data_IF_873510619248
#
_entry.id   IF_873510619248
#
_cell.length_a   1.000
_cell.length_b   1.000
_cell.length_c   1.000
_cell.angle_alpha   90.00
_cell.angle_beta   90.00
_cell.angle_gamma   90.00
#
_symmetry.space_group_name_H-M   'P 1'
#
loop_
_entity.id
_entity.type
_entity.pdbx_description
1 polymer ?
#
# COMPACT_ATOMS: atom_id res chain seq x y z
N UNK A 1 66.81 12.07 -18.60
CA UNK A 1 66.02 11.83 -17.11
C UNK A 1 64.52 12.88 -17.91
N UNK A 2 64.30 13.04 -19.09
CA UNK A 2 62.46 13.72 -19.27
C UNK A 2 61.44 12.60 -19.91
N UNK A 3 61.89 11.16 -20.33
CA UNK A 3 60.88 10.42 -20.87
C UNK A 3 60.22 9.60 -19.56
N UNK A 4 60.54 9.43 -18.23
CA UNK A 4 59.58 8.91 -17.04
C UNK A 4 58.63 10.12 -16.57
N UNK A 5 58.99 11.60 -16.78
CA UNK A 5 58.28 12.36 -16.47
C UNK A 5 57.05 12.43 -17.50
N UNK A 6 57.59 12.31 -18.41
CA UNK A 6 56.38 12.50 -19.66
C UNK A 6 55.00 11.49 -19.40
N UNK A 7 56.08 9.87 -18.93
CA UNK A 7 54.92 8.78 -19.18
C UNK A 7 53.98 8.43 -17.99
N UNK A 8 54.61 9.27 -16.81
CA UNK A 8 53.79 9.55 -15.58
C UNK A 8 52.83 11.05 -15.76
N UNK A 9 53.02 11.65 -16.76
CA UNK A 9 51.73 12.62 -17.27
C UNK A 9 50.64 11.93 -17.81
N UNK A 10 51.16 10.92 -18.45
CA UNK A 10 50.00 10.05 -19.89
C UNK A 10 49.63 9.11 -19.03
N UNK A 11 49.72 8.64 -17.89
CA UNK A 11 49.62 7.86 -17.12
C UNK A 11 48.40 8.63 -15.89
N UNK A 12 48.33 9.80 -15.69
CA UNK A 12 47.64 10.57 -14.51
C UNK A 12 46.21 11.01 -15.85
N UNK A 13 46.53 11.61 -16.87
CA UNK A 13 45.33 11.51 -17.96
C UNK A 13 44.44 10.61 -18.06
N UNK A 14 44.92 9.39 -18.18
CA UNK A 14 44.15 8.16 -18.24
C UNK A 14 43.00 7.66 -17.18
N UNK A 15 43.02 8.45 -15.83
CA UNK A 15 42.54 7.82 -14.84
C UNK A 15 41.13 9.10 -14.40
N UNK A 16 40.89 10.00 -15.21
CA UNK A 16 40.38 11.54 -15.16
C UNK A 16 38.75 11.41 -15.76
N UNK A 17 38.50 10.10 -16.26
CA UNK A 17 36.92 10.52 -17.15
C UNK A 17 36.22 9.77 -16.31
N UNK A 18 35.85 10.65 -15.02
CA UNK A 18 34.31 10.22 -14.46
C UNK A 18 33.27 9.85 -16.00
N UNK A 19 32.64 8.90 -15.61
CA UNK A 19 31.63 8.89 -16.82
C UNK A 19 30.33 9.89 -16.20
N UNK A 20 30.62 11.23 -16.49
CA UNK A 20 28.82 12.37 -16.49
C UNK A 20 27.96 11.47 -16.75
N UNK A 21 26.92 10.53 -16.01
CA UNK A 21 25.95 9.99 -15.81
C UNK A 21 24.69 11.59 -16.88
N UNK A 22 24.32 11.46 -17.71
CA UNK A 22 23.22 12.44 -17.63
C UNK A 22 22.38 12.48 -16.61
N UNK A 23 22.19 13.81 -15.89
CA UNK A 23 20.82 13.85 -15.53
C UNK A 23 19.77 13.77 -15.92
N UNK A 24 18.83 12.36 -15.92
CA UNK A 24 17.50 12.59 -16.67
C UNK A 24 16.81 13.89 -16.33
N UNK A 25 16.21 14.67 -17.29
CA UNK A 25 15.40 15.46 -16.79
C UNK A 25 14.38 15.62 -17.25
N UNK A 26 13.24 16.45 -16.71
CA UNK A 26 12.06 15.97 -16.36
C UNK A 26 10.77 17.28 -16.77
N UNK A 27 9.69 17.04 -17.18
CA UNK A 27 9.06 17.85 -17.07
C UNK A 27 8.13 17.67 -16.30
N UNK A 28 7.58 18.60 -15.38
CA UNK A 28 6.48 18.64 -14.72
C UNK A 28 5.21 19.49 -14.94
N UNK A 29 4.05 18.82 -14.91
CA UNK A 29 3.24 19.35 -14.93
C UNK A 29 1.49 19.06 -13.91
N UNK A 30 0.73 19.91 -13.78
CA UNK A 30 -0.97 19.60 -13.12
C UNK A 30 -1.91 20.03 -14.32
N UNK A 31 -2.85 18.92 -13.87
CA UNK A 31 -3.94 18.33 -14.63
C UNK A 31 -5.09 18.93 -14.03
N UNK A 32 -5.71 20.12 -14.28
CA UNK A 32 -6.92 20.58 -13.69
C UNK A 32 -8.18 20.64 -14.96
N UNK A 33 -9.13 20.37 -13.87
CA UNK A 33 -10.65 21.28 -14.87
C UNK A 33 -10.85 22.16 -14.81
N UNK A 34 -10.58 22.53 -15.70
CA UNK A 34 -11.30 23.66 -16.49
C UNK A 34 -12.51 24.89 -15.92
N UNK A 35 -13.65 23.43 -15.38
CA UNK A 35 -14.70 24.69 -15.13
C UNK A 35 -14.68 24.60 -13.72
N UNK A 36 -13.93 23.66 -12.76
CA UNK A 36 -14.51 24.11 -11.50
C UNK A 36 -12.94 24.02 -10.33
N UNK A 37 -11.54 23.69 -11.68
CA UNK A 37 -10.18 23.76 -10.72
C UNK A 37 -9.98 22.46 -10.13
N UNK A 38 -10.96 21.62 -10.18
CA UNK A 38 -10.58 20.51 -9.39
C UNK A 38 -9.12 19.58 -10.08
N UNK A 39 -8.34 19.26 -9.57
CA UNK A 39 -7.28 18.08 -9.62
C UNK A 39 -8.05 16.92 -10.69
N UNK A 40 -7.37 16.67 -11.37
CA UNK A 40 -7.87 15.55 -12.33
C UNK A 40 -7.04 14.39 -11.98
N UNK A 41 -7.38 13.26 -11.57
CA UNK A 41 -6.91 12.00 -11.22
C UNK A 41 -6.68 10.89 -12.04
N UNK A 42 -5.61 10.45 -12.61
CA UNK A 42 -5.58 8.82 -12.65
C UNK A 42 -6.18 9.22 -13.98
N UNK A 43 -6.02 10.59 -15.06
CA UNK A 43 -5.03 10.71 -16.52
C UNK A 43 -4.33 10.24 -16.74
N UNK A 44 -4.01 9.88 -18.54
CA UNK A 44 -3.09 9.26 -19.07
C UNK A 44 -2.31 10.30 -19.57
N UNK A 45 -1.41 10.51 -19.55
CA UNK A 45 -0.44 11.22 -20.26
C UNK A 45 0.79 10.29 -20.84
N UNK A 46 0.28 10.61 -22.23
CA UNK A 46 1.28 9.43 -23.32
C UNK A 46 1.96 9.79 -24.46
N UNK A 47 3.10 9.87 -25.10
CA UNK A 47 3.51 10.47 -26.27
C UNK A 47 2.89 9.50 -27.49
N UNK A 48 2.34 10.61 -28.57
CA UNK A 48 0.57 10.32 -29.14
C UNK A 48 0.89 8.81 -29.89
N UNK A 49 0.28 7.97 -29.80
CA UNK A 49 0.74 6.42 -30.74
C UNK A 49 1.50 5.70 -30.04
N UNK A 50 2.38 5.79 -28.89
CA UNK A 50 3.04 5.21 -28.59
C UNK A 50 2.47 4.59 -27.05
N UNK A 51 3.09 3.39 -26.59
CA UNK A 51 2.44 3.05 -25.16
C UNK A 51 3.24 3.22 -23.99
N UNK A 52 4.10 4.38 -24.47
CA UNK A 52 5.29 5.12 -23.21
C UNK A 52 4.53 6.46 -23.07
N UNK A 53 4.26 6.50 -21.53
CA UNK A 53 3.41 7.25 -20.94
C UNK A 53 3.51 7.40 -19.39
N UNK A 54 2.65 8.18 -18.72
CA UNK A 54 2.60 8.11 -17.56
C UNK A 54 1.20 8.66 -17.06
N UNK A 55 0.80 8.72 -15.45
CA UNK A 55 -0.59 8.95 -14.77
C UNK A 55 -0.20 9.88 -14.06
N UNK A 56 -1.50 10.83 -13.68
CA UNK A 56 -1.82 11.76 -12.85
C UNK A 56 -2.03 11.28 -11.82
N UNK A 57 -1.22 11.80 -10.88
CA UNK A 57 -1.56 11.69 -8.89
C UNK A 57 -2.76 12.39 -8.38
N UNK A 58 -3.14 11.80 -7.14
CA UNK A 58 -4.06 12.36 -6.77
C UNK A 58 -4.56 13.71 -6.66
N UNK A 59 -3.63 14.49 -6.51
CA UNK A 59 -3.32 15.76 -6.83
C UNK A 59 -3.27 16.46 -7.90
N UNK A 60 -3.72 15.71 -9.45
CA UNK A 60 -3.27 16.38 -10.82
C UNK A 60 -2.18 16.26 -11.25
N UNK A 61 -0.81 16.20 -10.56
CA UNK A 61 0.60 16.20 -10.80
C UNK A 61 0.89 15.06 -11.06
N UNK A 62 1.85 15.56 -12.74
CA UNK A 62 2.51 14.34 -13.25
C UNK A 62 3.75 14.66 -13.49
N UNK A 63 4.77 13.64 -14.03
CA UNK A 63 6.37 14.21 -13.83
C UNK A 63 6.15 12.91 -14.98
N UNK A 64 6.87 13.59 -16.69
CA UNK A 64 7.48 12.93 -17.62
C UNK A 64 8.68 13.09 -17.66
N UNK A 65 9.72 11.89 -18.31
CA UNK A 65 11.11 12.04 -18.38
C UNK A 65 11.05 13.31 -19.61
N UNK A 66 12.22 13.51 -19.84
CA UNK A 66 12.21 14.36 -21.02
C UNK A 66 12.74 13.88 -22.34
N UNK A 67 13.16 12.22 -21.92
CA UNK A 67 13.17 11.51 -23.31
C UNK A 67 12.15 11.11 -24.02
N UNK A 68 11.18 11.33 -23.63
CA UNK A 68 9.97 11.39 -23.99
C UNK A 68 10.05 11.72 -25.67
N UNK A 69 10.67 12.96 -25.44
CA UNK A 69 11.03 13.63 -27.27
C UNK A 69 11.43 12.95 -28.12
N UNK A 70 12.11 11.83 -28.00
CA UNK A 70 12.77 10.76 -28.15
C UNK A 70 11.88 9.84 -29.28
N UNK A 71 11.09 9.68 -28.71
CA UNK A 71 9.65 8.83 -29.10
C UNK A 71 8.36 9.34 -29.94
N UNK A 72 8.56 10.70 -29.95
CA UNK A 72 7.56 12.22 -30.50
C UNK A 72 7.25 13.31 -29.50
N UNK A 73 6.84 14.19 -30.65
CA UNK A 73 6.31 15.58 -30.26
C UNK A 73 5.15 15.50 -29.58
N UNK A 74 4.64 15.31 -29.55
CA UNK A 74 3.10 15.43 -29.05
C UNK A 74 2.76 14.50 -27.78
N UNK A 75 2.38 15.22 -26.83
CA UNK A 75 1.74 14.29 -25.56
C UNK A 75 -0.15 14.21 -26.12
N UNK A 76 -0.44 13.36 -25.97
CA UNK A 76 -2.08 13.17 -25.94
C UNK A 76 -2.02 12.77 -24.24
N UNK A 77 -3.03 13.38 -23.57
CA UNK A 77 -3.65 13.65 -22.30
C UNK A 77 -5.45 13.72 -22.81
N UNK A 78 -5.43 12.63 -21.95
CA UNK A 78 -7.19 11.35 -21.91
C UNK A 78 -7.36 11.38 -20.67
N UNK A 79 -8.89 11.73 -19.88
CA UNK A 79 -9.09 11.25 -19.01
C UNK A 79 -10.84 10.87 -19.09
N UNK A 80 -11.00 9.94 -18.61
CA UNK A 80 -13.12 9.86 -18.20
C UNK A 80 -13.81 10.90 -17.76
N UNK A 81 -14.48 11.21 -18.94
CA UNK A 81 -15.05 12.63 -18.84
C UNK A 81 -14.64 13.88 -19.26
N UNK A 82 -13.71 13.88 -19.91
CA UNK A 82 -12.69 15.11 -20.12
C UNK A 82 -12.31 14.77 -22.04
N UNK A 83 -12.67 16.04 -22.66
CA UNK A 83 -11.85 16.28 -24.12
C UNK A 83 -10.84 15.81 -23.91
N UNK A 84 -10.40 14.74 -24.45
CA UNK A 84 -8.65 14.81 -25.04
C UNK A 84 -8.21 15.16 -25.68
N UNK A 85 -6.74 15.85 -25.53
CA UNK A 85 -6.11 16.93 -25.42
C UNK A 85 -4.77 16.56 -26.01
N UNK A 86 -4.63 17.36 -27.01
CA UNK A 86 -3.01 16.98 -27.78
C UNK A 86 -1.82 18.45 -27.43
N UNK A 87 -0.73 17.89 -27.17
CA UNK A 87 0.13 18.94 -26.57
C UNK A 87 1.53 19.13 -26.91
N UNK A 88 1.95 20.02 -27.60
CA UNK A 88 3.24 19.73 -28.07
C UNK A 88 4.36 19.38 -26.74
N UNK A 89 5.27 18.77 -26.42
CA UNK A 89 6.49 18.60 -25.78
C UNK A 89 6.77 19.88 -25.26
N UNK A 90 7.26 20.44 -26.82
CA UNK A 90 8.01 21.53 -26.95
C UNK A 90 8.00 22.57 -26.07
N UNK A 91 6.55 23.28 -26.13
CA UNK A 91 6.08 24.09 -25.11
C UNK A 91 5.77 24.23 -23.82
N UNK A 92 6.14 23.32 -23.56
CA UNK A 92 5.98 22.66 -21.83
C UNK A 92 7.36 23.24 -21.33
N UNK A 93 7.44 24.09 -20.54
CA UNK A 93 8.03 24.63 -19.93
C UNK A 93 9.24 23.25 -18.85
N UNK A 94 10.31 23.25 -18.96
CA UNK A 94 11.19 22.07 -18.04
C UNK A 94 11.68 22.88 -16.35
N UNK A 95 11.21 24.48 -16.90
CA UNK A 95 12.10 25.35 -15.44
C UNK A 95 10.64 25.24 -14.52
N UNK A 96 9.35 25.40 -15.04
CA UNK A 96 8.36 25.35 -13.84
C UNK A 96 7.14 24.15 -14.16
N UNK A 97 6.14 24.24 -13.38
CA UNK A 97 5.53 23.42 -13.41
C UNK A 97 4.24 23.90 -14.34
N UNK A 98 3.61 22.49 -15.53
CA UNK A 98 3.15 23.14 -16.75
C UNK A 98 1.57 22.86 -15.77
N UNK A 99 0.80 23.92 -15.50
CA UNK A 99 -0.33 23.99 -14.91
C UNK A 99 -1.41 23.62 -16.98
N UNK A 100 -2.20 22.69 -16.99
CA UNK A 100 -2.89 22.44 -18.11
C UNK A 100 -4.43 21.94 -17.28
N UNK A 101 -5.10 22.98 -18.69
CA UNK A 101 -6.70 22.71 -18.06
C UNK A 101 -7.02 21.73 -19.15
N UNK A 102 -8.41 20.78 -18.77
CA UNK A 102 -8.75 19.96 -19.60
C UNK A 102 -10.35 20.47 -19.63
N UNK A 103 -11.11 20.15 -20.65
CA UNK A 103 -12.40 20.64 -20.89
C UNK A 103 -13.49 19.11 -20.69
N UNK A 104 -14.30 18.93 -19.44
CA UNK A 104 -15.17 18.51 -19.62
C UNK A 104 -15.83 18.28 -20.99
N UNK A 105 -16.24 16.67 -21.03
CA UNK A 105 -16.42 16.23 -22.58
C UNK A 105 -18.17 16.19 -22.27
N UNK A 106 -18.77 16.90 -23.26
CA UNK A 106 -20.95 16.25 -22.93
C UNK A 106 -20.86 15.31 -23.56
N UNK A 107 -21.94 14.71 -22.86
CA UNK A 107 -22.32 12.74 -23.75
C UNK A 107 -23.93 13.81 -23.72
N UNK A 108 -24.25 14.03 -25.41
CA UNK A 108 -25.30 14.67 -26.06
C UNK A 108 -26.20 13.00 -25.90
N UNK A 109 -26.93 12.74 -24.90
CA UNK A 109 -28.47 12.19 -25.13
C UNK A 109 -28.81 11.80 -26.36
N UNK A 110 -28.96 10.65 -26.89
CA UNK A 110 -30.09 10.67 -27.75
C UNK A 110 -31.05 10.71 -27.28
N UNK A 111 -32.16 11.51 -27.95
CA UNK A 111 -33.96 11.57 -27.81
C UNK A 111 -34.51 10.41 -27.35
N UNK A 112 -35.23 9.61 -26.28
CA UNK A 112 -35.73 8.73 -26.28
C UNK A 112 -37.19 9.00 -26.90
N UNK A 113 -37.61 8.90 -27.92
CA UNK A 113 -38.65 9.03 -28.13
C UNK A 113 -39.81 8.37 -27.55
N UNK A 114 -40.08 9.12 -27.01
CA UNK A 114 -41.79 8.47 -25.67
C UNK A 114 -42.50 9.02 -26.79
N UNK A 115 -42.93 7.82 -27.43
CA UNK A 115 -44.85 7.58 -27.49
C UNK A 115 -45.41 7.67 -26.54
N UNK A 116 -46.00 8.49 -25.77
CA UNK A 116 -47.20 8.49 -24.79
C UNK A 116 -48.15 7.30 -25.27
N UNK A 117 -48.42 5.87 -24.83
CA UNK A 117 -49.75 5.46 -24.49
C UNK A 117 -49.59 4.99 -22.91
N UNK A 118 -50.57 4.99 -22.38
CA UNK A 118 -51.56 5.12 -21.36
C UNK A 118 -50.94 3.60 -20.32
N UNK A 119 -51.06 3.96 -18.97
CA UNK A 119 -51.14 2.75 -18.08
C UNK A 119 -51.26 1.47 -18.32
N UNK A 120 -50.52 0.71 -18.09
CA UNK A 120 -50.48 -1.03 -18.50
C UNK A 120 -48.83 -1.64 -18.68
N UNK A 121 -48.71 -2.10 -17.61
CA UNK A 121 -47.21 -2.68 -17.38
C UNK A 121 -47.33 -3.81 -18.56
N UNK A 122 -46.88 -3.48 -19.71
CA UNK A 122 -46.01 -4.44 -20.44
C UNK A 122 -45.20 -3.87 -21.81
N UNK A 123 -43.41 -3.78 -21.13
CA UNK A 123 -42.81 -3.63 -21.85
C UNK A 123 -43.17 -4.06 -23.65
N UNK A 124 -43.08 -3.37 -24.32
CA UNK A 124 -43.14 -3.82 -25.75
C UNK A 124 -41.79 -4.39 -26.26
N UNK A 125 -41.80 -5.24 -27.56
CA UNK A 125 -40.45 -6.00 -27.75
C UNK A 125 -40.28 -5.23 -29.02
N UNK A 126 -38.91 -4.51 -28.39
CA UNK A 126 -38.20 -3.65 -29.54
C UNK A 126 -37.26 -2.98 -28.92
N UNK A 127 -37.64 -2.22 -27.67
CA UNK A 127 -37.02 -1.24 -27.19
C UNK A 127 -36.58 -1.40 -25.63
N UNK A 128 -35.57 -2.60 -25.67
CA UNK A 128 -34.52 -2.43 -24.00
C UNK A 128 -33.26 -2.11 -23.79
N UNK A 129 -33.70 -0.70 -23.31
CA UNK A 129 -32.45 -0.56 -22.85
C UNK A 129 -32.13 -1.57 -21.15
N UNK A 130 -30.63 -2.03 -21.72
CA UNK A 130 -30.27 -3.10 -21.25
C UNK A 130 -30.22 -2.68 -19.43
N UNK A 131 -30.48 -3.40 -18.40
CA UNK A 131 -30.67 -3.20 -16.90
C UNK A 131 -29.22 -3.42 -16.52
N UNK A 132 -28.65 -2.37 -15.67
CA UNK A 132 -27.22 -2.37 -14.97
C UNK A 132 -27.18 -3.26 -14.18
N UNK A 133 -27.39 -4.41 -14.14
CA UNK A 133 -26.59 -5.69 -13.94
C UNK A 133 -26.89 -6.56 -14.88
N UNK A 134 -27.35 -6.25 -16.07
CA UNK A 134 -27.11 -7.04 -17.34
C UNK A 134 -25.97 -6.36 -18.60
N UNK A 135 -26.09 -5.13 -17.86
CA UNK A 135 -24.53 -4.63 -18.55
C UNK A 135 -23.54 -5.45 -17.57
N UNK A 136 -22.94 -5.12 -16.79
CA UNK A 136 -22.35 -5.86 -15.66
C UNK A 136 -22.33 -7.66 -15.93
N UNK A 137 -23.02 -7.84 -15.82
CA UNK A 137 -23.06 -9.64 -16.30
C UNK A 137 -22.55 -10.01 -17.75
N UNK A 138 -23.18 -9.06 -18.66
CA UNK A 138 -22.43 -9.22 -20.37
C UNK A 138 -20.68 -8.69 -20.05
N UNK A 139 -20.51 -7.66 -19.19
CA UNK A 139 -19.08 -7.27 -19.22
C UNK A 139 -18.05 -8.55 -18.33
N UNK A 140 -18.70 -9.04 -17.41
CA UNK A 140 -17.80 -10.11 -16.74
C UNK A 140 -17.96 -11.06 -17.53
N UNK A 141 -19.05 -11.48 -18.51
CA UNK A 141 -18.80 -13.02 -19.60
C UNK A 141 -18.37 -12.38 -21.03
N UNK A 142 -18.47 -11.36 -21.17
CA UNK A 142 -17.14 -10.73 -22.33
C UNK A 142 -15.34 -10.35 -21.88
N UNK A 143 -15.17 -10.67 -20.85
CA UNK A 143 -13.70 -11.16 -20.17
C UNK A 143 -12.49 -11.47 -21.01
N UNK A 144 -13.44 -12.97 -21.37
CA UNK A 144 -12.38 -13.95 -21.94
C UNK A 144 -12.09 -13.55 -23.65
N UNK A 145 -12.72 -12.68 -24.17
CA UNK A 145 -13.25 -11.74 -25.22
C UNK A 145 -12.42 -10.52 -25.76
N UNK A 146 -12.61 -9.69 -24.54
CA UNK A 146 -12.13 -8.33 -24.50
C UNK A 146 -10.12 -8.17 -24.04
N UNK A 147 -9.70 -9.43 -23.30
CA UNK A 147 -8.63 -9.69 -22.87
C UNK A 147 -7.46 -11.13 -23.16
N UNK A 148 -6.31 -10.28 -22.95
CA UNK A 148 -5.40 -11.43 -23.40
C UNK A 148 -5.45 -12.83 -22.93
N UNK A 149 -5.67 -13.57 -23.53
CA UNK A 149 -5.63 -15.32 -23.06
C UNK A 149 -4.81 -16.17 -22.94
N UNK A 150 -3.53 -15.44 -24.09
CA UNK A 150 -2.24 -15.87 -24.33
C UNK A 150 -0.99 -15.27 -23.63
N UNK A 151 -0.33 -15.34 -23.25
CA UNK A 151 0.75 -14.72 -22.75
C UNK A 151 1.53 -13.34 -23.07
N UNK A 152 1.51 -12.82 -22.20
CA UNK A 152 1.85 -11.51 -22.81
C UNK A 152 2.88 -10.67 -21.76
N UNK A 153 3.75 -9.83 -22.04
CA UNK A 153 4.58 -8.65 -21.37
C UNK A 153 3.85 -7.63 -21.32
N UNK A 154 4.24 -7.04 -20.06
CA UNK A 154 4.10 -5.30 -19.94
C UNK A 154 5.90 -4.51 -18.84
N UNK A 155 5.71 -3.38 -19.51
CA UNK A 155 6.74 -2.93 -18.79
C UNK A 155 6.04 -1.55 -17.94
N UNK A 156 6.50 -1.87 -16.55
CA UNK A 156 5.50 -0.64 -15.98
C UNK A 156 6.22 0.07 -14.59
N UNK A 157 5.82 1.27 -14.58
CA UNK A 157 6.44 1.71 -13.52
C UNK A 157 5.61 1.52 -11.88
N UNK A 158 6.42 1.25 -10.92
CA UNK A 158 5.81 0.70 -9.90
C UNK A 158 6.58 1.89 -8.23
N UNK A 159 5.62 2.01 -7.81
CA UNK A 159 5.82 3.22 -6.59
C UNK A 159 5.14 2.41 -5.22
N UNK A 160 5.49 2.35 -3.83
CA UNK A 160 4.92 2.28 -3.04
C UNK A 160 5.35 3.23 -2.08
N UNK A 161 4.47 3.69 -1.20
CA UNK A 161 5.06 4.57 -0.28
C UNK A 161 4.25 4.25 0.95
N UNK A 162 4.49 4.89 2.18
CA UNK A 162 3.67 4.66 3.44
C UNK A 162 3.54 5.84 3.89
N UNK A 163 2.40 5.79 4.65
CA UNK A 163 1.81 7.57 5.54
C UNK A 163 1.67 7.53 7.04
N UNK A 164 2.39 8.16 8.10
CA UNK A 164 2.29 8.43 8.75
C UNK A 164 2.17 9.92 9.64
N UNK A 165 1.47 10.00 10.23
CA UNK A 165 1.45 11.97 11.05
C UNK A 165 1.77 12.97 9.65
N UNK A 166 0.92 12.49 8.80
CA UNK A 166 1.05 13.53 7.25
C UNK A 166 2.58 13.25 6.88
N UNK A 167 3.44 12.74 7.07
CA UNK A 167 4.78 12.45 6.28
C UNK A 167 4.89 10.83 5.67
N UNK A 168 5.37 11.34 4.10
CA UNK A 168 5.17 10.08 3.60
C UNK A 168 7.03 9.10 4.23
N UNK A 169 6.44 7.90 3.98
CA UNK A 169 8.03 7.30 4.80
C UNK A 169 7.82 5.84 3.78
N UNK A 170 8.68 5.25 3.66
CA UNK A 170 9.24 3.88 2.98
C UNK A 170 8.72 3.84 1.70
N UNK A 171 9.52 5.00 0.96
CA UNK A 171 9.09 4.82 -0.73
C UNK A 171 10.02 4.27 -1.22
N UNK A 172 9.30 2.75 -2.02
CA UNK A 172 9.76 2.14 -2.76
C UNK A 172 9.61 2.22 -4.65
N UNK A 173 10.31 2.63 -5.21
CA UNK A 173 10.16 3.14 -6.76
C UNK A 173 11.47 1.90 -7.53
N UNK A 174 10.52 1.54 -8.81
CA UNK A 174 11.02 0.22 -9.73
C UNK A 174 10.32 0.40 -10.70
N UNK A 175 11.30 0.30 -12.21
CA UNK A 175 10.80 -0.28 -13.44
C UNK A 175 10.63 -1.67 -13.05
N UNK A 176 9.31 -2.57 -13.69
CA UNK A 176 8.95 -3.68 -13.66
C UNK A 176 9.18 -3.74 -15.21
N UNK A 177 9.20 -5.42 -15.41
CA UNK A 177 8.90 -5.99 -16.67
C UNK A 177 7.78 -7.32 -15.78
N UNK A 178 6.73 -7.10 -16.19
CA UNK A 178 6.00 -8.17 -16.19
C UNK A 178 5.55 -9.47 -17.12
N UNK A 179 5.66 -10.46 -17.37
CA UNK A 179 5.28 -11.64 -17.87
C UNK A 179 4.10 -12.40 -17.64
N UNK A 180 3.18 -12.07 -18.10
CA UNK A 180 2.08 -12.62 -17.30
C UNK A 180 1.33 -13.68 -18.39
N UNK A 181 0.81 -14.92 -18.06
CA UNK A 181 0.20 -15.98 -18.89
C UNK A 181 -0.75 -15.39 -19.21
N UNK A 182 -1.51 -14.33 -19.34
CA UNK A 182 -2.89 -14.42 -19.86
C UNK A 182 -4.47 -14.25 -18.32
N UNK A 183 -5.05 -13.76 -19.26
CA UNK A 183 -6.38 -13.93 -18.51
C UNK A 183 -6.81 -15.45 -17.85
N UNK A 184 -6.64 -16.47 -18.53
CA UNK A 184 -7.18 -17.70 -18.72
C UNK A 184 -5.93 -18.55 -17.00
N UNK A 185 -5.17 -17.54 -16.70
CA UNK A 185 -4.23 -18.80 -15.99
C UNK A 185 -4.13 -17.96 -14.52
N UNK A 186 -3.54 -19.13 -13.54
CA UNK A 186 -2.93 -17.99 -12.26
C UNK A 186 -2.50 -17.42 -12.35
N UNK A 187 -2.89 -15.68 -12.09
CA UNK A 187 -1.80 -14.74 -11.69
C UNK A 187 -0.49 -14.89 -10.83
N UNK A 188 -0.94 -15.00 -9.44
CA UNK A 188 -0.39 -15.28 -8.51
C UNK A 188 0.96 -16.47 -8.80
N UNK A 189 0.34 -17.61 -9.37
CA UNK A 189 1.24 -18.72 -9.43
C UNK A 189 2.32 -18.54 -10.76
N UNK A 190 1.84 -17.96 -11.46
CA UNK A 190 2.67 -18.12 -12.92
C UNK A 190 2.67 -16.59 -13.63
N UNK A 191 2.81 -15.45 -12.90
CA UNK A 191 3.69 -14.24 -13.42
C UNK A 191 4.90 -14.63 -13.15
N UNK A 192 5.66 -13.91 -13.53
CA UNK A 192 7.02 -13.89 -13.18
C UNK A 192 7.39 -12.74 -13.77
N UNK A 193 8.10 -11.54 -12.80
CA UNK A 193 8.34 -10.46 -13.14
C UNK A 193 9.67 -10.28 -12.56
N UNK A 194 10.71 -9.33 -13.93
CA UNK A 194 11.95 -8.57 -13.49
C UNK A 194 12.04 -7.67 -13.22
N UNK A 195 12.70 -6.89 -12.41
CA UNK A 195 13.15 -5.49 -12.14
C UNK A 195 14.08 -5.22 -13.10
N UNK A 196 14.03 -4.34 -13.86
CA UNK A 196 14.54 -3.46 -14.73
C UNK A 196 15.27 -2.51 -14.01
N UNK A 197 14.57 -1.62 -13.08
CA UNK A 197 15.31 -0.45 -12.70
C UNK A 197 14.79 -0.41 -11.38
N UNK A 198 15.64 -0.13 -10.33
CA UNK A 198 15.22 0.37 -8.89
C UNK A 198 16.41 1.02 -8.28
N UNK A 199 15.64 2.26 -8.27
CA UNK A 199 16.51 3.55 -7.59
C UNK A 199 16.09 3.80 -6.29
N UNK A 200 16.67 3.15 -5.27
CA UNK A 200 16.72 3.60 -4.17
C UNK A 200 16.69 5.14 -3.45
N UNK A 201 15.79 5.56 -2.91
CA UNK A 201 15.70 7.13 -2.89
C UNK A 201 16.57 7.39 -1.05
N UNK A 202 17.53 7.54 -1.58
CA UNK A 202 18.29 7.43 0.27
C UNK A 202 17.61 8.34 0.83
N UNK A 203 17.07 9.80 0.03
CA UNK A 203 16.36 10.89 1.42
C UNK A 203 14.71 10.57 2.26
N UNK A 204 14.47 9.54 1.42
CA UNK A 204 13.42 8.91 2.09
C UNK A 204 13.28 8.34 3.07
N UNK A 205 12.65 9.15 4.56
CA UNK A 205 12.62 8.49 5.94
C UNK A 205 12.06 6.88 6.05
N UNK A 206 12.69 5.86 6.34
CA UNK A 206 12.68 4.71 6.71
C UNK A 206 12.00 4.48 8.18
N UNK A 207 11.08 3.97 8.13
CA UNK A 207 10.45 3.14 8.96
C UNK A 207 10.49 1.72 9.00
N UNK A 208 11.38 1.14 9.68
CA UNK A 208 11.98 -0.53 9.41
C UNK A 208 10.65 -1.63 10.33
N UNK A 209 9.71 -0.74 11.13
CA UNK A 209 8.18 -1.45 11.96
C UNK A 209 7.79 -1.78 11.14
N UNK A 210 7.33 -0.32 10.48
CA UNK A 210 6.17 -0.48 9.31
C UNK A 210 6.43 -1.49 7.80
N UNK A 211 8.01 -1.36 7.54
CA UNK A 211 8.80 -2.07 6.21
C UNK A 211 8.11 -3.60 6.69
N UNK A 212 8.10 -4.25 7.83
CA UNK A 212 7.86 -5.34 8.24
C UNK A 212 6.29 -5.93 7.27
N UNK A 213 6.93 -7.30 7.28
CA UNK A 213 5.27 -8.26 6.16
C UNK A 213 4.18 -8.01 7.57
N UNK A 214 2.40 -8.14 7.08
CA UNK A 214 1.63 -8.45 7.31
C UNK A 214 1.77 -10.13 8.52
N UNK A 215 1.63 -9.30 9.81
CA UNK A 215 1.88 -10.55 10.83
C UNK A 215 0.50 -10.77 11.88
N UNK A 216 -0.40 -11.69 12.03
CA UNK A 216 -1.78 -11.30 12.63
C UNK A 216 -1.61 -12.67 13.78
N UNK A 217 -0.05 -13.21 13.96
CA UNK A 217 0.11 -14.21 14.80
C UNK A 217 0.81 -13.42 15.54
N UNK A 218 1.68 -13.23 15.51
CA UNK A 218 2.29 -11.89 16.89
C UNK A 218 2.24 -10.47 16.60
N UNK A 219 0.92 -10.08 15.95
CA UNK A 219 0.18 -8.94 15.66
C UNK A 219 1.07 -7.54 15.31
N UNK A 220 2.49 -7.93 14.98
CA UNK A 220 3.34 -6.89 14.78
C UNK A 220 2.76 -6.15 13.60
N UNK A 221 2.14 -6.28 12.57
CA UNK A 221 1.18 -5.56 11.63
C UNK A 221 0.25 -6.34 10.98
N UNK A 222 -0.80 -5.53 11.51
CA UNK A 222 -2.00 -5.81 10.70
C UNK A 222 -3.63 -4.96 10.35
N UNK A 223 -3.96 -5.65 9.54
CA UNK A 223 -5.49 -4.71 9.12
C UNK A 223 -6.03 -4.27 10.25
N UNK A 224 -6.83 -3.81 10.88
CA UNK A 224 -7.71 -3.51 11.85
C UNK A 224 -9.30 -3.60 10.60
N UNK A 225 -9.73 -5.26 11.73
CA UNK A 225 -11.11 -5.77 10.94
C UNK A 225 -10.98 -5.75 9.84
N UNK A 226 -9.94 -6.82 9.26
CA UNK A 226 -9.41 -7.11 7.95
C UNK A 226 -7.72 -8.40 7.91
N UNK A 227 -8.53 -8.56 7.20
CA UNK A 227 -7.17 -10.05 6.97
C UNK A 227 -6.51 -9.66 5.69
N UNK A 228 -5.57 -9.68 5.61
CA UNK A 228 -4.52 -10.04 4.48
C UNK A 228 -3.09 -10.98 4.41
N UNK A 229 -3.58 -12.04 3.66
CA UNK A 229 -1.99 -12.73 3.75
C UNK A 229 -1.15 -11.93 3.22
N UNK A 230 0.22 -12.23 3.88
CA UNK A 230 1.80 -11.27 3.91
C UNK A 230 1.95 -11.81 2.68
N UNK A 231 1.69 -12.65 1.30
CA UNK A 231 2.24 -12.61 0.11
C UNK A 231 4.02 -12.35 0.48
N UNK A 232 4.85 -12.90 0.89
CA UNK A 232 6.05 -13.11 1.25
C UNK A 232 6.41 -11.78 1.33
N UNK A 233 5.88 -10.50 1.57
CA UNK A 233 5.84 -9.80 2.13
C UNK A 233 6.06 -8.50 1.04
N UNK A 234 5.94 -8.77 -0.11
CA UNK A 234 5.38 -8.21 -1.35
C UNK A 234 4.43 -7.55 -2.17
N UNK A 235 4.52 -6.28 -1.29
CA UNK A 235 3.69 -5.26 -1.71
C UNK A 235 3.00 -5.04 -3.65
N UNK A 236 4.09 -5.59 -4.31
CA UNK A 236 3.33 -5.07 -5.46
C UNK A 236 2.99 -6.89 -6.09
N UNK A 237 3.03 -7.69 -5.44
CA UNK A 237 2.14 -9.31 -5.43
C UNK A 237 0.92 -8.94 -4.81
N UNK A 238 0.85 -7.89 -3.69
CA UNK A 238 -0.44 -7.65 -3.15
C UNK A 238 -0.99 -7.22 -3.56
N UNK A 239 -0.87 -5.78 -4.33
CA UNK A 239 -1.21 -5.10 -5.44
C UNK A 239 -1.68 -5.73 -6.90
N UNK A 240 -1.45 -6.92 -7.27
CA UNK A 240 -1.91 -7.22 -8.73
C UNK A 240 -3.22 -8.63 -8.28
N UNK A 241 -3.07 -9.23 -7.04
CA UNK A 241 -3.77 -10.03 -6.27
C UNK A 241 -5.61 -9.07 -6.35
N UNK A 242 -4.97 -7.73 -5.83
CA UNK A 242 -6.12 -7.15 -5.94
C UNK A 242 -6.95 -6.58 -6.95
N UNK A 243 -6.36 -7.09 -8.10
CA UNK A 243 -6.77 -6.93 -9.16
C UNK A 243 -7.78 -8.16 -9.90
N UNK A 244 -9.61 -7.61 -9.72
CA UNK A 244 -10.31 -8.60 -9.67
C UNK A 244 -10.90 -8.88 -10.81
N UNK A 245 -10.03 -7.85 -11.90
CA UNK A 245 -10.61 -8.34 -13.45
C UNK A 245 -9.56 -9.27 -13.84
N UNK A 246 -8.69 -9.41 -13.61
CA UNK A 246 -7.27 -9.89 -13.71
C UNK A 246 -7.66 -11.66 -13.02
N UNK A 247 -8.55 -11.50 -12.09
CA UNK A 247 -8.02 -12.56 -11.52
C UNK A 247 -10.17 -13.12 -11.11
N UNK A 248 -10.63 -12.73 -12.22
CA UNK A 248 -12.09 -12.77 -12.14
C UNK A 248 -12.58 -14.25 -11.88
N UNK A 249 -11.95 -14.88 -11.80
CA UNK A 249 -12.02 -16.66 -11.55
C UNK A 249 -11.75 -17.14 -10.45
N UNK A 250 -10.75 -16.22 -9.13
CA UNK A 250 -10.09 -16.71 -8.28
C UNK A 250 -10.59 -15.59 -7.49
N UNK A 251 -10.64 -16.08 -5.90
CA UNK A 251 -11.52 -15.55 -5.06
C UNK A 251 -9.89 -14.02 -4.71
N UNK A 252 -10.27 -12.78 -4.96
CA UNK A 252 -9.62 -11.54 -5.08
C UNK A 252 -9.24 -11.08 -4.11
N UNK A 253 -10.67 -10.41 -3.25
CA UNK A 253 -10.73 -9.65 -2.13
C UNK A 253 -12.17 -9.50 -1.80
N UNK A 254 -12.34 -9.30 -0.15
CA UNK A 254 -13.61 -9.21 0.23
C UNK A 254 -14.54 -8.43 -0.35
N UNK A 255 -16.01 -9.03 -0.39
CA UNK A 255 -17.22 -8.47 -1.11
C UNK A 255 -17.19 -8.85 -2.59
N UNK A 256 -16.08 -8.67 -3.51
CA UNK A 256 -16.08 -8.63 -4.99
C UNK A 256 -16.14 -10.40 -4.90
N UNK A 257 -15.16 -10.84 -3.63
CA UNK A 257 -14.66 -12.33 -3.80
C UNK A 257 -14.51 -13.19 -5.28
N UNK A 258 -14.74 -13.80 -5.84
CA UNK A 258 -14.76 -14.46 -7.29
C UNK A 258 -15.79 -13.81 -8.27
N UNK A 259 -14.91 -13.03 -8.83
CA UNK A 259 -15.65 -11.70 -9.49
C UNK A 259 -16.69 -12.51 -10.35
N UNK A 260 -16.65 -13.13 -11.23
CA UNK A 260 -17.36 -14.00 -12.19
C UNK A 260 -18.64 -14.39 -11.34
N UNK A 261 -18.80 -15.52 -10.57
CA UNK A 261 -19.73 -16.21 -9.30
C UNK A 261 -20.49 -15.13 -9.02
N UNK A 262 -19.96 -14.08 -7.90
CA UNK A 262 -20.03 -13.87 -6.69
C UNK A 262 -20.74 -12.21 -6.84
N UNK A 263 -19.76 -11.66 -7.58
CA UNK A 263 -20.25 -10.13 -7.73
C UNK A 263 -21.59 -9.31 -7.95
N UNK A 264 -22.10 -9.92 -8.95
CA UNK A 264 -23.81 -9.49 -9.14
C UNK A 264 -24.54 -10.05 -7.94
N UNK A 265 -24.46 -11.34 -7.00
CA UNK A 265 -24.69 -11.64 -6.20
C UNK A 265 -24.81 -10.52 -4.89
N UNK A 266 -23.45 -10.32 -4.43
CA UNK A 266 -23.04 -9.12 -3.94
C UNK A 266 -23.06 -8.16 -3.64
N UNK A 267 -23.76 -7.40 -4.99
CA UNK A 267 -24.25 -6.00 -4.82
C UNK A 267 -25.01 -5.70 -5.36
N UNK A 268 -25.55 -4.47 -5.72
CA UNK A 268 -26.71 -4.10 -6.07
C UNK A 268 -25.97 -2.79 -6.75
N UNK A 269 -26.77 -2.40 -8.08
CA UNK A 269 -25.95 -1.72 -9.48
C UNK A 269 -27.12 -0.44 -9.91
N UNK A 270 -26.79 -0.08 -10.24
CA UNK A 270 -27.05 1.35 -10.90
C UNK A 270 -26.72 2.20 -12.02
N UNK A 271 -27.05 2.45 -13.06
CA UNK A 271 -27.20 3.14 -14.34
C UNK A 271 -26.70 4.68 -13.60
N UNK A 272 -25.71 5.46 -13.90
CA UNK A 272 -25.59 6.88 -13.86
C UNK A 272 -25.66 7.11 -15.32
N UNK A 273 -25.33 8.45 -15.63
CA UNK A 273 -24.58 9.10 -16.71
C UNK A 273 -23.47 8.25 -17.61
N UNK A 274 -23.74 8.53 -18.59
CA UNK A 274 -22.97 8.14 -19.42
C UNK A 274 -21.33 8.89 -19.83
N UNK A 275 -20.34 7.84 -19.48
CA UNK A 275 -18.88 8.72 -19.72
C UNK A 275 -18.44 8.73 -21.40
N UNK A 276 -17.25 9.80 -21.78
CA UNK A 276 -16.71 9.41 -22.80
C UNK A 276 -15.28 9.41 -22.59
N UNK A 277 -14.42 8.74 -23.14
CA UNK A 277 -13.02 8.62 -23.37
C UNK A 277 -12.41 8.10 -24.67
N UNK A 278 -11.70 8.72 -25.27
CA UNK A 278 -10.92 9.18 -26.11
C UNK A 278 -12.25 8.57 -27.66
N UNK A 279 -13.26 8.99 -27.92
CA UNK A 279 -14.29 8.86 -28.33
C UNK A 279 -15.35 7.80 -28.15
N UNK A 280 -15.01 6.88 -27.19
CA UNK A 280 -15.38 5.95 -26.93
C UNK A 280 -16.56 5.99 -25.74
N UNK A 281 -17.71 5.77 -26.07
CA UNK A 281 -19.20 6.11 -25.00
C UNK A 281 -19.20 4.97 -23.92
N UNK A 282 -18.78 5.07 -22.98
CA UNK A 282 -18.99 3.92 -21.69
C UNK A 282 -19.91 4.05 -21.13
N UNK A 283 -20.80 3.19 -20.55
CA UNK A 283 -21.48 2.81 -19.32
C UNK A 283 -21.36 3.11 -17.63
N UNK A 284 -21.52 4.12 -16.94
CA UNK A 284 -21.04 3.99 -16.00
C UNK A 284 -21.90 3.67 -15.10
N UNK A 285 -21.70 2.40 -14.60
CA UNK A 285 -22.56 1.59 -13.31
C UNK A 285 -21.67 1.63 -11.91
N UNK A 286 -22.82 2.05 -11.05
CA UNK A 286 -22.51 2.66 -9.86
C UNK A 286 -22.43 1.36 -9.26
N UNK A 287 -21.95 1.15 -8.47
CA UNK A 287 -22.35 -0.25 -7.23
C UNK A 287 -22.19 -0.33 -5.83
N UNK A 288 -22.92 -1.07 -4.85
CA UNK A 288 -22.56 -0.85 -3.40
C UNK A 288 -23.32 -2.64 -2.49
N UNK A 289 -22.92 -2.40 -1.41
CA UNK A 289 -23.35 -3.20 -0.68
C UNK A 289 -22.90 -2.71 0.92
N UNK A 290 -24.13 -3.20 1.97
CA UNK A 290 -23.88 -2.87 2.91
C UNK A 290 -24.17 -4.17 3.72
N UNK A 291 -23.36 -4.10 4.88
CA UNK A 291 -23.42 -4.78 5.74
C UNK A 291 -22.52 -4.56 7.02
N UNK A 292 -23.74 -4.58 7.91
CA UNK A 292 -24.02 -3.70 9.38
C UNK A 292 -23.47 -2.62 9.25
N UNK A 293 -21.72 -2.15 9.74
CA UNK A 293 -21.43 -1.07 9.42
C UNK A 293 -20.32 -0.73 8.51
N UNK A 294 -20.33 -1.82 7.66
CA UNK A 294 -19.37 -1.89 6.39
C UNK A 294 -20.28 -1.41 4.95
N UNK A 295 -19.42 -0.13 4.52
CA UNK A 295 -20.60 0.33 2.84
C UNK A 295 -19.26 0.47 2.40
N UNK A 296 -19.35 -0.97 1.42
CA UNK A 296 -18.94 -0.92 -0.23
C UNK A 296 -19.43 -0.11 -0.85
N UNK A 297 -18.32 0.34 -1.91
CA UNK A 297 -19.25 1.45 -2.84
C UNK A 297 -18.35 1.28 -4.19
N UNK A 298 -18.29 1.18 -5.35
CA UNK A 298 -17.51 1.62 -6.45
C UNK A 298 -18.21 2.03 -7.78
N UNK A 299 -17.66 2.15 -9.00
CA UNK A 299 -17.89 2.20 -10.09
C UNK A 299 -17.51 1.41 -11.47
N UNK A 300 -18.10 0.91 -12.10
CA UNK A 300 -17.32 0.29 -13.48
C UNK A 300 -17.61 1.40 -14.55
N UNK A 301 -16.68 1.47 -15.52
CA UNK A 301 -16.68 1.88 -16.51
C UNK A 301 -16.58 0.69 -17.85
N UNK A 302 -17.74 0.54 -18.49
CA UNK A 302 -17.82 -0.56 -19.76
C UNK A 302 -18.07 0.18 -20.90
N UNK A 303 -17.51 -0.48 -21.62
CA UNK A 303 -18.01 0.13 -23.83
C UNK A 303 -19.39 -0.69 -23.58
N UNK A 304 -20.17 0.87 -24.39
CA UNK A 304 -21.23 0.24 -24.82
C UNK A 304 -21.18 -0.72 -26.38
N UNK A 305 -20.13 -0.96 -26.76
CA UNK A 305 -19.77 -1.49 -27.87
C UNK A 305 -19.39 -3.07 -28.05
N UNK A 306 -18.47 -3.37 -27.17
CA UNK A 306 -18.26 -4.57 -26.93
C UNK A 306 -17.98 -5.12 -25.54
N UNK A 307 -18.48 -4.27 -24.45
CA UNK A 307 -18.98 -4.65 -22.90
C UNK A 307 -17.27 -4.69 -22.60
N UNK A 308 -16.31 -4.22 -22.65
CA UNK A 308 -15.05 -4.26 -22.26
C UNK A 308 -15.03 -3.64 -20.97
N UNK A 309 -14.62 -3.84 -19.82
CA UNK A 309 -14.53 -2.92 -18.80
C UNK A 309 -12.80 -2.21 -18.78
N UNK A 310 -13.48 -0.85 -19.01
CA UNK A 310 -11.83 0.11 -18.92
C UNK A 310 -11.20 0.48 -17.51
N UNK A 311 -12.34 0.46 -16.49
CA UNK A 311 -12.00 0.89 -15.44
C UNK A 311 -12.97 0.48 -14.14
N UNK A 312 -12.52 0.14 -13.05
CA UNK A 312 -13.06 -0.45 -12.01
C UNK A 312 -12.81 0.37 -11.07
N UNK A 313 -13.45 1.07 -10.11
CA UNK A 313 -12.75 2.02 -9.18
C UNK A 313 -13.93 0.95 -7.65
N UNK A 314 -13.06 0.64 -6.59
CA UNK A 314 -13.78 -0.31 -5.56
C UNK A 314 -12.93 0.63 -4.12
N UNK A 315 -14.19 0.97 -3.20
CA UNK A 315 -13.85 1.24 -1.68
C UNK A 315 -15.01 0.61 -0.49
N UNK A 316 -13.75 0.03 0.55
CA UNK A 316 -14.69 -0.29 1.17
C UNK A 316 -14.56 0.42 2.36
N UNK A 317 -15.23 1.27 2.92
CA UNK A 317 -15.79 2.07 4.09
C UNK A 317 -16.10 1.05 5.31
N UNK A 318 -15.53 1.52 6.71
CA UNK A 318 -15.97 1.21 8.01
C UNK A 318 -16.60 2.28 8.34
N UNK A 319 -18.03 2.47 9.46
CA UNK A 319 -18.19 3.14 10.20
C UNK A 319 -17.86 2.91 11.66
N UNK A 320 -16.87 3.51 12.38
CA UNK A 320 -16.42 2.53 13.35
C UNK A 320 -17.34 3.22 14.68
N UNK A 321 -17.81 2.76 15.62
CA UNK A 321 -18.21 2.40 17.07
C UNK A 321 -17.53 2.36 18.16
N UNK A 322 -17.31 3.13 18.93
CA UNK A 322 -16.64 3.22 20.03
C UNK A 322 -17.31 3.19 21.00
N UNK A 323 -17.01 1.68 21.69
CA UNK A 323 -18.07 1.77 22.48
C UNK A 323 -17.38 2.59 23.76
N UNK A 324 -18.36 3.59 24.84
CA UNK A 324 -17.70 4.31 25.75
C UNK A 324 -17.55 3.37 26.99
N UNK A 325 -16.29 3.68 27.38
CA UNK A 325 -15.67 3.11 29.17
C UNK A 325 -16.67 2.82 30.15
N UNK A 326 -17.73 3.70 30.32
CA UNK A 326 -18.27 3.66 31.52
C UNK A 326 -19.72 3.58 31.12
N UNK A 327 -20.23 3.64 29.73
CA UNK A 327 -21.85 2.99 29.19
C UNK A 327 -22.14 1.90 28.34
N UNK A 328 -23.19 1.18 29.10
CA UNK A 328 -23.50 0.25 28.65
C UNK A 328 -24.86 0.44 26.94
N UNK A 329 -25.16 1.89 26.83
CA UNK A 329 -26.15 2.24 26.20
C UNK A 329 -25.41 3.28 24.83
N UNK A 330 -24.22 3.82 25.25
CA UNK A 330 -24.00 4.96 24.00
C UNK A 330 -22.51 4.22 23.59
N UNK A 331 -22.50 4.46 21.93
CA UNK A 331 -21.56 4.40 21.39
C UNK A 331 -21.18 5.76 20.73
N UNK A 332 -19.91 6.60 20.66
CA UNK A 332 -20.03 7.58 20.07
C UNK A 332 -19.48 7.31 17.87
N UNK A 333 -20.14 8.19 17.58
CA UNK A 333 -19.99 7.65 16.13
C UNK A 333 -18.75 8.87 15.62
N UNK A 334 -17.96 7.70 15.04
CA UNK A 334 -16.75 8.31 14.29
C UNK A 334 -16.84 8.41 12.84
N UNK A 335 -16.03 9.38 12.57
CA UNK A 335 -15.83 9.61 10.87
C UNK A 335 -16.02 8.25 10.25
N UNK A 336 -16.24 7.94 9.13
CA UNK A 336 -16.15 7.12 8.64
C UNK A 336 -14.68 6.80 7.36
N UNK A 337 -14.14 5.85 7.97
CA UNK A 337 -13.02 5.19 7.76
C UNK A 337 -12.46 4.96 6.37
N UNK A 338 -12.04 5.14 5.58
CA UNK A 338 -11.95 4.30 3.90
C UNK A 338 -10.47 3.21 4.66
N UNK A 339 -11.13 1.38 4.80
CA UNK A 339 -9.96 0.63 4.97
C UNK A 339 -9.41 0.28 3.78
N UNK A 340 -9.76 0.17 2.68
CA UNK A 340 -9.38 -0.44 1.17
C UNK A 340 -9.83 0.33 0.52
N UNK A 341 -8.96 0.80 -0.75
CA UNK A 341 -9.62 1.13 -2.08
C UNK A 341 -8.75 0.72 -3.45
N UNK A 342 -8.85 0.40 -4.40
CA UNK A 342 -8.52 -0.09 -5.27
C UNK A 342 -9.20 0.53 -6.23
N UNK A 343 -8.46 1.15 -7.42
CA UNK A 343 -8.92 1.89 -8.99
C UNK A 343 -7.49 0.97 -10.27
N UNK A 344 -8.58 -0.07 -10.81
CA UNK A 344 -7.58 -0.61 -11.77
C UNK A 344 -8.35 -0.43 -13.06
N UNK A 345 -7.24 0.32 -14.34
CA UNK A 345 -7.32 0.91 -15.44
C UNK A 345 -7.11 -0.11 -16.46
N UNK A 346 -7.53 0.06 -17.21
CA UNK A 346 -7.22 -1.21 -18.68
C UNK A 346 -7.30 -0.15 -19.74
N UNK A 347 -6.59 -0.60 -20.64
CA UNK A 347 -6.64 0.21 -22.38
C UNK A 347 -6.70 -0.69 -23.65
N UNK A 348 -6.93 -0.34 -24.70
CA UNK A 348 -7.00 -1.13 -25.50
C UNK A 348 -5.46 -0.59 -26.16
N UNK A 349 -5.40 -2.59 -26.79
CA UNK A 349 -4.15 -2.43 -27.17
C UNK A 349 -4.35 -3.23 -28.32
N UNK A 350 -4.12 -3.03 -29.87
CA UNK A 350 -4.21 -4.48 -30.85
C UNK A 350 -5.73 -5.52 -30.48
N UNK A 351 -6.49 -4.68 -30.35
CA UNK A 351 -8.06 -4.84 -30.16
C UNK A 351 -8.52 -5.79 -28.39
N UNK A 352 -7.46 -5.85 -27.87
CA UNK A 352 -7.68 -6.19 -26.22
C UNK A 352 -7.15 -5.36 -25.08
N UNK A 353 -7.68 -5.41 -24.43
CA UNK A 353 -7.68 -4.73 -22.76
C UNK A 353 -6.55 -4.96 -21.96
N UNK A 354 -5.24 -3.93 -22.23
CA UNK A 354 -3.88 -4.81 -21.33
C UNK A 354 -3.98 -3.63 -20.10
N UNK A 355 -3.49 -3.73 -18.94
CA UNK A 355 -3.03 -3.04 -17.81
C UNK A 355 -2.49 -1.76 -18.30
N UNK A 356 -3.45 -0.56 -17.77
CA UNK A 356 -2.84 0.94 -17.91
C UNK A 356 -2.57 1.14 -16.60
N UNK A 357 -3.29 1.22 -15.77
CA UNK A 357 -2.59 1.21 -14.14
C UNK A 357 -3.68 0.20 -13.14
N UNK A 358 -2.73 0.47 -12.12
CA UNK A 358 -3.21 -0.33 -10.94
C UNK A 358 -3.08 0.98 -9.57
N UNK A 359 -3.85 1.45 -8.67
CA UNK A 359 -3.67 1.99 -7.77
C UNK A 359 -4.92 1.08 -6.26
N UNK A 360 -3.93 0.84 -5.38
CA UNK A 360 -4.23 0.59 -4.25
C UNK A 360 -3.95 1.20 -2.78
N UNK A 361 -4.55 1.41 -1.94
CA UNK A 361 -4.42 2.45 -0.85
C UNK A 361 -5.25 1.66 0.28
N UNK A 362 -4.66 1.03 1.15
CA UNK A 362 -5.13 0.14 2.49
C UNK A 362 -4.24 0.87 3.76
N UNK A 363 -5.20 1.05 4.86
CA UNK A 363 -4.92 1.10 6.11
C UNK A 363 -4.33 -0.12 7.36
N UNK A 364 -2.92 0.31 7.52
CA UNK A 364 -2.38 -0.91 8.86
C UNK A 364 -1.81 -0.41 9.89
N UNK A 365 -2.23 -0.94 10.67
CA UNK A 365 -1.32 -1.06 12.21
C UNK A 365 -0.41 -1.84 12.52
N UNK A 366 0.72 -0.76 12.82
CA UNK A 366 1.94 -1.72 13.55
C UNK A 366 1.87 -1.34 15.32
N UNK A 367 2.25 -2.68 16.05
CA UNK A 367 3.15 -2.87 16.66
C UNK A 367 4.43 -2.21 16.88
N UNK A 368 4.49 -0.81 17.79
CA UNK A 368 5.68 -0.15 18.13
C UNK A 368 6.30 -1.07 18.95
N UNK A 369 7.75 -1.12 19.25
CA UNK A 369 8.27 -2.06 20.31
C UNK A 369 8.54 -1.18 21.53
N UNK A 370 8.13 -1.77 22.69
CA UNK A 370 8.51 -0.66 23.90
C UNK A 370 9.47 -0.05 23.99
N UNK A 371 9.10 1.31 24.18
CA UNK A 371 10.47 2.84 24.51
C UNK A 371 11.20 2.02 25.70
N UNK A 372 10.68 1.61 26.32
CA UNK A 372 11.36 1.04 27.62
C UNK A 372 11.39 -0.28 27.72
N UNK A 373 12.94 -0.90 28.17
CA UNK A 373 13.06 -1.88 27.77
C UNK A 373 14.22 -2.40 29.02
N UNK A 374 14.30 -3.78 29.11
CA UNK A 374 15.61 -4.49 29.90
C UNK A 374 17.03 -4.31 28.93
N UNK A 375 17.93 -3.40 28.89
CA UNK A 375 19.22 -3.35 28.39
C UNK A 375 20.06 -4.60 28.53
N UNK A 376 20.17 -4.69 30.13
CA UNK A 376 21.13 -5.77 30.48
C UNK A 376 20.55 -6.89 31.97
N UNK A 377 21.06 -7.76 31.92
CA UNK A 377 20.29 -8.61 33.34
C UNK A 377 21.87 -8.81 33.79
N UNK A 378 22.64 -8.56 35.02
CA UNK A 378 23.74 -9.27 35.35
C UNK A 378 23.45 -10.13 36.48
N UNK A 379 25.14 -9.74 37.35
CA UNK A 379 24.76 -10.17 38.87
C UNK A 379 26.10 -9.79 39.14
N UNK A 380 26.33 -9.60 40.82
CA UNK A 380 27.19 -9.18 41.71
C UNK A 380 27.78 -10.22 42.59
N UNK A 381 28.74 -10.58 42.47
CA UNK A 381 29.19 -11.68 42.96
C UNK A 381 29.55 -11.26 45.06
N UNK A 382 30.26 -10.12 44.76
CA UNK A 382 30.20 -9.26 46.23
C UNK A 382 29.62 -8.80 46.75
N UNK A 383 28.77 -8.41 45.88
CA UNK A 383 27.14 -7.56 46.72
C UNK A 383 26.31 -8.92 46.57
N UNK A 384 26.09 -9.80 46.38
CA UNK A 384 25.33 -10.89 46.07
C UNK A 384 23.78 -10.19 45.45
N UNK A 385 23.87 -9.47 44.67
CA UNK A 385 22.63 -8.94 43.90
C UNK A 385 22.50 -9.11 42.33
N UNK A 386 21.00 -9.09 41.77
CA UNK A 386 20.92 -9.25 40.64
C UNK A 386 21.24 -7.69 39.88
N UNK A 387 21.48 -7.12 38.89
CA UNK A 387 21.83 -5.84 38.19
C UNK A 387 20.91 -5.76 37.10
N UNK A 388 20.00 -5.06 37.17
CA UNK A 388 19.16 -4.90 35.50
C UNK A 388 19.22 -3.81 35.75
N UNK A 389 19.63 -4.00 34.24
CA UNK A 389 20.40 -2.12 33.31
C UNK A 389 19.06 -2.13 32.41
N UNK A 390 18.44 -0.69 31.92
CA UNK A 390 17.21 -0.55 31.27
C UNK A 390 17.87 0.78 30.66
N UNK A 391 17.46 1.27 29.18
CA UNK A 391 17.64 1.95 28.16
C UNK A 391 17.02 3.37 28.51
N UNK A 392 16.74 3.76 29.77
CA UNK A 392 16.29 4.78 30.35
C UNK A 392 15.95 5.13 31.67
N UNK A 393 16.40 6.17 32.47
CA UNK A 393 15.78 5.94 33.79
C UNK A 393 14.53 5.86 34.31
N UNK A 394 14.42 5.08 35.10
CA UNK A 394 13.29 4.31 35.78
C UNK A 394 12.20 5.79 36.84
N UNK A 395 11.44 5.25 36.54
CA UNK A 395 10.15 6.15 37.63
C UNK A 395 10.63 5.39 39.16
N UNK A 396 11.05 5.93 39.98
CA UNK A 396 11.69 5.51 41.21
C UNK A 396 10.57 4.82 42.05
N UNK A 397 9.31 4.99 41.94
CA UNK A 397 8.10 4.69 42.91
C UNK A 397 8.22 3.20 41.76
N UNK A 398 8.05 2.33 41.13
CA UNK A 398 8.09 1.72 40.10
C UNK A 398 9.38 0.46 40.49
N UNK A 399 10.22 1.71 40.74
CA UNK A 399 11.89 0.93 40.21
C UNK A 399 11.56 0.23 42.00
N UNK A 400 11.12 0.69 43.01
CA UNK A 400 10.91 0.08 44.73
C UNK A 400 10.14 -0.81 45.05
N UNK A 401 9.24 -0.92 43.66
CA UNK A 401 7.93 -1.53 44.17
C UNK A 401 8.39 -3.27 43.84
N UNK A 402 8.44 -3.74 44.84
CA UNK A 402 9.11 -5.47 44.37
C UNK A 402 7.64 -6.20 44.02
N UNK A 403 6.70 -6.31 43.75
CA UNK A 403 5.47 -7.21 42.87
C UNK A 403 6.44 -7.13 41.50
N UNK A 404 6.79 -5.91 40.71
CA UNK A 404 7.05 -5.55 39.53
C UNK A 404 8.16 -6.90 39.06
N UNK A 405 9.21 -7.23 40.70
CA UNK A 405 10.23 -8.16 40.07
C UNK A 405 9.47 -9.65 40.88
N UNK A 406 9.57 -10.65 39.67
CA UNK A 406 9.24 -11.87 39.95
C UNK A 406 11.01 -12.67 39.56
N UNK A 407 11.50 -12.89 40.67
CA UNK A 407 12.69 -14.08 40.36
C UNK A 407 12.52 -15.34 40.48
N UNK A 408 13.15 -15.93 40.04
CA UNK A 408 13.09 -17.40 39.81
C UNK A 408 14.68 -18.20 39.48
N UNK A 409 14.85 -18.85 40.10
CA UNK A 409 16.30 -19.70 40.09
C UNK A 409 15.55 -21.38 40.44
N UNK A 410 16.17 -21.87 39.42
CA UNK A 410 16.06 -23.61 39.25
C UNK A 410 14.44 -23.68 39.53
N UNK A 411 13.64 -22.65 38.90
CA UNK A 411 11.88 -22.84 38.91
C UNK A 411 11.42 -22.29 40.36
N UNK A 412 12.29 -22.17 41.00
CA UNK A 412 11.49 -21.47 42.65
C UNK A 412 12.06 -20.30 42.53
N UNK A 413 11.19 -19.33 43.08
CA UNK A 413 10.59 -18.09 43.50
C UNK A 413 11.57 -17.92 44.53
N UNK A 414 12.54 -16.90 44.22
CA UNK A 414 13.63 -16.09 45.12
C UNK A 414 12.44 -14.92 46.01
N UNK A 415 13.21 -14.43 47.47
CA UNK A 415 12.54 -13.52 47.85
C UNK A 415 13.31 -12.69 47.63
N UNK A 416 13.06 -11.73 47.02
CA UNK A 416 13.76 -10.23 47.17
C UNK A 416 13.77 -9.56 48.46
N UNK A 417 14.57 -9.62 49.27
CA UNK A 417 14.29 -8.76 50.86
C UNK A 417 14.91 -7.07 50.69
N UNK A 418 15.46 -6.62 49.96
CA UNK A 418 16.15 -5.18 49.45
C UNK A 418 16.02 -5.10 47.92
N UNK A 419 15.50 -3.88 47.58
CA UNK A 419 15.64 -3.02 45.88
C UNK A 419 16.42 -1.80 45.96
N UNK A 420 17.36 -1.32 45.62
CA UNK A 420 18.52 0.04 45.03
C UNK A 420 17.97 0.24 44.28
N UNK A 421 17.35 1.09 43.53
CA UNK A 421 17.51 1.98 42.68
C UNK A 421 18.28 2.94 42.48
N UNK A 422 18.83 3.15 41.19
CA UNK A 422 20.28 4.40 41.07
C UNK A 422 20.07 4.43 39.26
N UNK A 423 19.11 5.37 38.75
CA UNK A 423 18.90 6.36 37.89
C UNK A 423 18.56 5.16 36.67
N UNK A 424 19.23 4.45 35.87
CA UNK A 424 18.94 3.88 34.72
C UNK A 424 18.43 2.06 35.04
N UNK A 425 19.52 1.60 36.77
CA UNK A 425 19.49 0.48 37.12
C UNK A 425 18.83 -0.12 38.34
N UNK A 426 18.13 -1.44 38.56
CA UNK A 426 17.31 -2.22 39.84
C UNK A 426 18.72 -2.93 40.12
N UNK A 427 18.81 -2.85 41.53
CA UNK A 427 19.58 -3.59 41.74
C UNK A 427 18.97 -4.94 42.67
N UNK A 428 18.76 -5.79 43.00
CA UNK A 428 17.78 -6.71 43.46
C UNK A 428 18.46 -7.99 44.66
N UNK A 429 18.14 -7.58 45.58
CA UNK A 429 18.62 -8.40 46.47
C UNK A 429 18.44 -9.40 46.92
N UNK A 430 18.29 -10.55 46.84
CA UNK A 430 17.90 -12.28 48.08
C UNK A 430 18.13 -12.16 49.59
N UNK A 431 17.07 -12.85 50.16
CA UNK A 431 17.31 -12.72 51.59
C UNK A 431 18.67 -13.70 51.61
N UNK A 432 19.50 -12.09 53.16
CA UNK A 432 21.24 -13.61 52.70
C UNK A 432 21.34 -14.88 53.18
N UNK A 433 20.45 -15.58 54.12
CA UNK A 433 20.42 -16.82 53.94
C UNK A 433 20.11 -17.86 52.76
N UNK A 434 20.10 -17.55 51.45
CA UNK A 434 19.28 -18.00 50.19
C UNK A 434 20.63 -17.59 49.50
N UNK A 435 20.42 -16.08 49.28
CA UNK A 435 22.14 -15.54 48.34
C UNK A 435 23.17 -16.17 48.62
N UNK A 436 23.90 -16.48 49.52
CA UNK A 436 24.72 -17.36 49.62
C UNK A 436 24.58 -18.84 48.66
N UNK A 437 23.85 -19.48 48.74
CA UNK A 437 23.86 -20.58 47.99
C UNK A 437 23.56 -20.51 46.52
N UNK A 438 22.62 -19.57 46.39
CA UNK A 438 22.37 -19.17 44.97
C UNK A 438 23.36 -18.70 43.67
N UNK A 439 24.14 -17.62 44.58
CA UNK A 439 25.52 -16.79 44.23
C UNK A 439 26.70 -18.01 43.64
N UNK A 440 26.59 -18.98 44.79
CA UNK A 440 27.80 -19.81 44.77
C UNK A 440 27.38 -21.07 43.65
N UNK A 441 25.88 -21.69 43.60
CA UNK A 441 25.76 -22.60 42.61
C UNK A 441 25.64 -21.74 40.92
N UNK A 442 25.01 -20.72 40.81
CA UNK A 442 25.31 -19.29 39.73
C UNK A 442 26.66 -19.71 38.89
N UNK A 443 27.78 -19.47 40.50
CA UNK A 443 29.00 -19.31 39.86
C UNK A 443 29.81 -20.74 39.33
N UNK A 444 29.70 -21.62 40.35
CA UNK A 444 29.87 -23.01 39.93
C UNK A 444 29.28 -23.51 37.79
N UNK A 445 28.41 -22.83 37.74
CA UNK A 445 27.41 -23.71 37.02
C UNK A 445 27.90 -22.86 35.75
N UNK A 446 28.56 -21.78 35.60
CA UNK A 446 28.55 -20.73 34.29
C UNK A 446 30.37 -21.75 33.99
N UNK A 447 31.23 -21.62 35.72
CA UNK A 447 32.84 -22.28 35.46
C UNK A 447 32.46 -23.66 34.69
N UNK A 448 31.32 -24.45 34.36
CA UNK A 448 31.42 -25.92 34.14
C UNK A 448 30.28 -25.60 32.68
N UNK A 449 30.25 -24.21 31.88
CA UNK A 449 29.88 -24.35 30.87
C UNK A 449 28.40 -24.74 30.76
N UNK A 450 27.68 -25.25 31.58
CA UNK A 450 26.17 -24.62 31.51
C UNK A 450 25.25 -23.91 30.94
N UNK A 451 24.55 -23.77 30.18
CA UNK A 451 23.99 -22.48 29.60
C UNK A 451 23.59 -22.47 31.14
N UNK A 452 23.82 -20.87 31.41
CA UNK A 452 23.57 -20.07 32.75
C UNK A 452 21.92 -19.46 32.80
N UNK A 453 21.13 -19.80 31.13
CA UNK A 453 20.14 -19.27 30.94
C UNK A 453 18.47 -20.57 31.31
N UNK A 454 19.11 -21.43 31.71
CA UNK A 454 18.24 -22.66 32.47
C UNK A 454 18.04 -22.87 33.99
N UNK A 455 18.63 -22.11 34.81
CA UNK A 455 18.89 -22.01 35.70
C UNK A 455 18.23 -20.09 36.69
N UNK A 456 18.29 -19.28 35.75
CA UNK A 456 17.73 -17.80 36.12
C UNK A 456 16.50 -17.33 35.69
N UNK A 457 15.40 -16.98 35.31
CA UNK A 457 14.49 -16.38 34.77
C UNK A 457 13.99 -15.21 35.97
N UNK A 458 14.17 -14.13 35.25
CA UNK A 458 13.66 -12.56 35.94
C UNK A 458 12.28 -12.27 35.05
N UNK A 459 11.18 -12.13 35.39
CA UNK A 459 10.08 -11.61 34.95
C UNK A 459 9.93 -10.02 35.52
N UNK A 460 10.00 -8.94 34.89
CA UNK A 460 9.46 -7.77 34.76
C UNK A 460 8.15 -7.27 34.92
N UNK A 461 7.55 -6.66 35.67
CA UNK A 461 5.89 -6.61 34.85
C UNK A 461 5.85 -4.74 35.65
N UNK A 462 4.92 -4.35 34.68
CA UNK A 462 3.96 -2.64 34.90
C UNK A 462 5.06 -2.07 35.85
N UNK A 463 6.42 -1.98 34.86
CA UNK A 463 7.94 -0.77 35.50
C UNK A 463 7.51 0.44 34.44
N UNK A 464 7.91 1.23 34.37
CA UNK A 464 7.57 2.56 33.37
C UNK A 464 9.45 3.48 33.62
N UNK A 465 9.33 4.08 32.71
CA UNK A 465 10.39 4.92 33.07
C UNK A 465 9.98 6.88 33.50
N UNK A 466 11.06 7.75 33.58
CA UNK A 466 10.35 9.09 34.10
C UNK A 466 9.52 9.25 32.92
N UNK A 467 9.16 8.75 32.07
CA UNK A 467 8.16 9.40 30.77
C UNK A 467 7.23 8.92 30.83
N UNK A 468 6.96 7.90 32.01
CA UNK A 468 5.68 7.15 31.86
C UNK A 468 5.35 5.84 30.75
N UNK A 469 6.92 5.66 29.83
CA UNK A 469 6.35 4.63 28.52
C UNK A 469 6.47 3.29 29.55
#
# INVERSE_FOLDING_TARGET
MPTKLLKRLLLILFFSTTPIFPQEGFVTGQLIDKKNGEPIVFATIRVKGKAIGVISNLDGSFRIPERFKDFGSVLEISSMGYVTKDILLYDLSKYKTNSIRLVPAVVLLDEVVVEGVQKVRKRAPGDKTLSAIKIVDKAINSIPLNYPTLPFTTVGYYRDFQRSNNKYINLNEALFEVWDQGFSASDYETTKIRILENKRNLDFPIDSVSARPYDYISKSKTIPGAYLDSYGGNEFTILRIHDALRNNSMDSFDYVNVLKTDFLKNHTFKKEDEVLLNNEKLYKISFKKYMGLVQVKGNLFISQQNFAIYKMEYTINNRYREKLRYSRRYYKNRPKVSLFSVVVGYAPVDGFMYPNFHSMKNTFRVQEPPKFIVEQVQYSWGKKNFIISFNNHINEKDALKKSNYKVYYNGKKLNIHKIVHIEDQVLLYPKPKIANTVFKEIYEAQKNCKKGAEVLNIKIEDLRDINGN
#
